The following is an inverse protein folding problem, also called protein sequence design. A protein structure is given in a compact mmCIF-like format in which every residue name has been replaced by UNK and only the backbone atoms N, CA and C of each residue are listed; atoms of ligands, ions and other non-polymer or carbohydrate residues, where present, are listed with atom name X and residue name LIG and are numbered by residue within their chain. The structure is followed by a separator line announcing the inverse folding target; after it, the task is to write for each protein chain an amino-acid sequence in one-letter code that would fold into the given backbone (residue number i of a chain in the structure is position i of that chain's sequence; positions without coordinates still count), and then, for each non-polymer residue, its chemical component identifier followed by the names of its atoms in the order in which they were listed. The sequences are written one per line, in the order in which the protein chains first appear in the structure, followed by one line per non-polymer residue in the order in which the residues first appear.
data_IF_604173553926
#
_entry.id   IF_604173553926
#
_cell.length_a   1.000
_cell.length_b   1.000
_cell.length_c   1.000
_cell.angle_alpha   90.00
_cell.angle_beta   90.00
_cell.angle_gamma   90.00
#
_symmetry.space_group_name_H-M   'P 1'
#
loop_
_entity.id
_entity.type
_entity.pdbx_description
1 polymer ?
#
# COMPACT_ATOMS: atom_id res chain seq x y z
N UNK A 1 5.23 -38.17 3.42
CA UNK A 1 5.45 -36.51 4.00
C UNK A 1 5.99 -36.18 2.39
N UNK A 2 5.54 -35.61 1.04
CA UNK A 2 6.01 -34.69 0.02
C UNK A 2 7.20 -33.98 0.32
N UNK A 3 8.71 -34.72 0.40
CA UNK A 3 9.37 -33.19 0.72
C UNK A 3 9.64 -31.87 -0.30
N UNK A 4 9.47 -32.77 -1.48
CA UNK A 4 9.44 -31.54 -2.39
C UNK A 4 8.37 -30.40 -2.65
N UNK A 5 7.47 -30.95 -2.02
CA UNK A 5 5.91 -29.69 -1.51
C UNK A 5 6.71 -28.73 -0.03
N UNK A 6 6.84 -29.50 0.35
CA UNK A 6 7.53 -29.12 1.67
C UNK A 6 8.35 -27.56 1.10
N UNK A 7 9.64 -28.30 0.48
CA UNK A 7 10.77 -27.17 0.33
C UNK A 7 10.05 -26.40 -0.73
N UNK A 8 9.00 -26.79 -1.73
CA UNK A 8 8.84 -25.37 -2.41
C UNK A 8 7.92 -24.79 -1.83
N UNK A 9 7.24 -25.10 -0.73
CA UNK A 9 5.97 -24.13 0.25
C UNK A 9 7.05 -23.36 1.11
N UNK A 10 8.25 -24.10 1.44
CA UNK A 10 9.33 -23.03 2.17
C UNK A 10 10.14 -21.78 1.35
N UNK A 11 10.44 -22.15 0.41
CA UNK A 11 11.04 -21.35 -0.74
C UNK A 11 10.06 -20.47 -0.62
N UNK A 12 8.42 -20.61 -1.28
CA UNK A 12 7.46 -19.78 -1.55
C UNK A 12 7.18 -18.71 -0.07
N UNK A 13 7.20 -19.10 0.92
CA UNK A 13 7.29 -18.47 2.00
C UNK A 13 8.44 -17.54 1.95
N UNK A 14 9.65 -17.77 1.76
CA UNK A 14 10.82 -16.74 1.81
C UNK A 14 10.80 -16.15 0.91
N UNK A 15 10.36 -16.19 -0.14
CA UNK A 15 10.22 -15.49 -2.11
C UNK A 15 9.27 -14.25 -1.48
N UNK A 16 7.52 -14.74 -0.19
CA UNK A 16 7.03 -13.91 -0.36
C UNK A 16 7.65 -12.96 0.94
N UNK A 17 8.96 -12.62 1.32
CA UNK A 17 8.93 -12.14 2.93
C UNK A 17 8.39 -12.51 3.99
N UNK A 18 7.95 -13.85 4.12
CA UNK A 18 8.21 -14.70 5.31
C UNK A 18 9.06 -14.78 6.04
N UNK A 19 10.36 -15.28 5.43
CA UNK A 19 11.35 -15.93 5.63
C UNK A 19 11.65 -17.62 6.61
N UNK A 20 12.26 -17.61 7.02
CA UNK A 20 11.87 -19.60 7.89
C UNK A 20 11.41 -19.74 9.03
N UNK A 21 10.96 -18.58 9.38
CA UNK A 21 10.03 -18.29 10.78
C UNK A 21 9.15 -19.28 11.15
N UNK A 22 8.28 -20.39 10.12
CA UNK A 22 7.21 -20.22 9.44
C UNK A 22 7.58 -22.09 9.16
N UNK A 23 9.09 -22.44 8.96
CA UNK A 23 8.95 -23.20 8.39
C UNK A 23 9.28 -24.98 9.11
N UNK A 24 9.26 -24.99 10.24
CA UNK A 24 9.23 -25.87 11.41
C UNK A 24 7.82 -26.46 11.72
N UNK A 25 6.55 -24.93 12.00
CA UNK A 25 5.35 -24.70 12.09
C UNK A 25 4.75 -25.49 10.89
N UNK A 26 4.95 -25.13 9.96
CA UNK A 26 4.79 -25.88 8.30
C UNK A 26 5.16 -26.77 8.52
N UNK A 27 5.93 -27.80 8.82
CA UNK A 27 6.78 -28.89 8.42
C UNK A 27 5.69 -29.78 9.21
N UNK A 28 5.44 -29.49 10.90
CA UNK A 28 4.74 -29.90 11.55
C UNK A 28 3.53 -30.25 11.24
N UNK A 29 2.62 -29.14 10.53
CA UNK A 29 1.19 -29.15 9.95
C UNK A 29 1.39 -30.06 8.79
N UNK A 30 2.29 -29.94 8.18
CA UNK A 30 2.13 -30.93 6.91
C UNK A 30 2.44 -32.88 7.16
N UNK A 31 2.87 -33.13 8.40
CA UNK A 31 3.11 -33.90 8.69
C UNK A 31 1.34 -34.57 9.60
N UNK A 32 0.76 -33.68 10.35
CA UNK A 32 -0.46 -34.38 10.49
C UNK A 32 -1.26 -34.47 9.52
N UNK A 33 -1.09 -34.22 8.13
CA UNK A 33 -2.30 -34.07 7.14
C UNK A 33 -3.78 -33.88 7.28
N UNK A 34 -3.77 -32.27 7.91
CA UNK A 34 -5.17 -31.87 7.90
C UNK A 34 -5.65 -31.39 6.62
N UNK A 35 -6.96 -31.14 6.25
CA UNK A 35 -7.35 -30.72 4.80
C UNK A 35 -7.23 -29.55 4.46
N UNK A 36 -7.10 -28.77 5.56
CA UNK A 36 -7.08 -27.38 5.78
C UNK A 36 -6.31 -26.74 7.08
N UNK A 37 -5.50 -25.71 6.70
CA UNK A 37 -4.61 -25.32 8.35
C UNK A 37 -4.04 -23.55 8.16
N UNK A 38 -3.50 -23.08 8.70
CA UNK A 38 -3.59 -21.47 8.66
C UNK A 38 -2.03 -21.82 9.70
N UNK A 39 -0.97 -20.90 9.26
CA UNK A 39 -0.02 -20.09 10.22
C UNK A 39 -0.09 -18.96 10.29
N UNK A 40 0.12 -18.38 11.07
CA UNK A 40 0.37 -16.57 12.08
C UNK A 40 1.22 -16.21 12.02
N UNK A 41 1.56 -14.93 11.34
CA UNK A 41 3.36 -14.56 11.98
C UNK A 41 2.80 -12.79 11.91
N UNK A 42 3.45 -12.59 12.33
CA UNK A 42 3.61 -11.08 13.46
C UNK A 42 5.00 -10.53 12.26
N UNK A 43 5.20 -8.96 11.60
CA UNK A 43 5.86 -8.33 11.36
C UNK A 43 5.37 -6.90 11.57
N UNK A 44 7.21 -6.35 11.77
CA UNK A 44 7.00 -4.86 12.32
C UNK A 44 7.92 -4.06 11.04
N UNK A 45 7.60 -2.90 10.67
CA UNK A 45 7.54 -1.95 9.52
C UNK A 45 7.90 -0.11 10.41
N UNK A 46 8.76 0.16 9.72
CA UNK A 46 9.43 1.47 9.97
C UNK A 46 8.34 2.41 8.87
N UNK A 47 7.33 3.42 9.29
CA UNK A 47 7.28 3.89 8.40
C UNK A 47 8.24 5.04 7.93
N UNK A 48 8.02 5.54 6.70
CA UNK A 48 9.03 6.30 5.99
C UNK A 48 8.93 7.53 6.76
N UNK A 49 8.34 8.17 7.21
CA UNK A 49 8.38 9.49 8.37
C UNK A 49 9.41 9.38 9.38
N UNK A 50 9.66 7.90 9.76
CA UNK A 50 10.60 7.71 10.93
C UNK A 50 11.63 6.77 10.77
N UNK A 51 11.91 6.76 9.79
CA UNK A 51 13.55 6.05 9.16
C UNK A 51 14.62 6.43 9.49
N UNK A 52 15.09 7.54 9.86
CA UNK A 52 15.69 8.59 10.98
C UNK A 52 15.68 8.11 12.62
N UNK A 53 14.66 7.37 12.61
CA UNK A 53 14.19 8.11 14.33
C UNK A 53 12.69 6.36 14.64
N UNK A 54 13.18 5.20 14.63
CA UNK A 54 12.73 4.41 14.82
C UNK A 54 11.76 4.08 16.25
N UNK A 55 11.77 5.29 17.28
CA UNK A 55 11.74 5.30 18.61
C UNK A 55 10.54 6.07 18.32
N UNK A 56 10.43 6.65 17.42
CA UNK A 56 8.72 7.33 17.36
C UNK A 56 7.60 6.79 16.51
N UNK A 57 7.81 5.39 16.40
CA UNK A 57 6.71 4.63 15.98
C UNK A 57 6.59 3.41 14.99
N UNK A 58 6.32 2.52 15.06
CA UNK A 58 6.55 1.02 14.18
C UNK A 58 4.89 0.44 13.97
N UNK A 59 4.68 0.50 12.75
CA UNK A 59 3.39 -0.82 12.64
C UNK A 59 3.41 -1.62 12.07
N UNK A 60 2.34 -2.17 13.59
CA UNK A 60 2.67 -3.96 13.17
C UNK A 60 1.40 -4.53 11.56
N UNK A 61 1.89 -5.43 11.74
CA UNK A 61 1.42 -6.32 10.83
C UNK A 61 1.26 -7.88 10.72
N UNK A 62 -0.20 -8.31 11.62
CA UNK A 62 -0.55 -9.24 11.67
C UNK A 62 -0.65 -10.61 10.06
N UNK A 63 0.09 -11.19 9.74
CA UNK A 63 -0.59 -12.30 8.82
C UNK A 63 -1.04 -13.74 9.24
N UNK A 64 -1.84 -14.08 8.53
CA UNK A 64 -3.00 -15.70 8.62
C UNK A 64 -2.54 -15.86 7.47
N UNK A 65 -1.75 -16.95 6.59
CA UNK A 65 -1.50 -17.56 5.87
C UNK A 65 -2.57 -19.18 6.19
N UNK A 66 -3.48 -19.18 4.96
CA UNK A 66 -4.33 -20.28 4.90
C UNK A 66 -3.96 -21.35 3.66
N UNK A 67 -3.66 -22.71 4.42
CA UNK A 67 -2.87 -24.24 3.29
C UNK A 67 -4.13 -24.93 2.78
N UNK A 68 -3.97 -25.71 1.88
CA UNK A 68 -4.92 -26.99 2.24
C UNK A 68 -4.51 -27.54 1.22
N UNK A 69 -4.98 -29.14 1.77
CA UNK A 69 -4.12 -30.22 0.77
C UNK A 69 -5.79 -30.31 -0.30
N UNK A 70 -4.84 -30.65 -1.39
CA UNK A 70 -5.02 -30.71 -2.79
C UNK A 70 -5.76 -32.42 -2.54
N UNK A 71 -6.92 -32.55 -3.31
CA UNK A 71 -7.44 -34.10 -3.31
C UNK A 71 -6.82 -34.92 -3.94
N UNK A 72 -6.63 -34.64 -4.99
CA UNK A 72 -5.97 -35.59 -5.88
C UNK A 72 -4.62 -36.13 -5.81
N UNK A 73 -3.80 -36.00 -5.38
CA UNK A 73 -2.13 -36.01 -4.90
C UNK A 73 -1.40 -35.91 -3.84
N UNK A 74 -2.30 -35.44 -2.54
CA UNK A 74 -1.86 -35.33 -1.17
C UNK A 74 -1.11 -33.85 -1.11
N UNK A 75 -0.95 -32.80 -2.45
CA UNK A 75 -0.07 -32.24 -2.25
C UNK A 75 -0.82 -30.64 -1.25
N UNK A 76 0.11 -30.13 -0.76
CA UNK A 76 -0.37 -28.91 -0.23
C UNK A 76 -0.02 -27.64 -0.96
N UNK A 77 -0.84 -26.57 -1.04
CA UNK A 77 -1.28 -25.30 -1.40
C UNK A 77 -1.07 -24.21 -0.63
N UNK A 78 -0.45 -22.91 -0.92
CA UNK A 78 -0.70 -21.75 -0.03
C UNK A 78 -2.18 -21.03 -0.80
N UNK A 79 -2.80 -20.74 -0.46
CA UNK A 79 -4.38 -20.34 -0.97
C UNK A 79 -4.22 -18.94 -1.28
N UNK A 80 -4.13 -18.68 -0.26
CA UNK A 80 -4.30 -16.87 0.24
C UNK A 80 -3.84 -16.17 2.05
N UNK A 81 -3.69 -15.21 2.21
CA UNK A 81 -3.23 -15.00 3.20
C UNK A 81 -3.96 -13.57 3.50
N UNK A 82 -4.79 -13.67 4.92
CA UNK A 82 -5.08 -12.33 5.56
C UNK A 82 -4.72 -11.47 6.19
N UNK A 83 -4.20 -10.46 6.41
CA UNK A 83 -3.39 -9.18 6.59
C UNK A 83 -4.07 -7.92 7.66
N UNK A 84 -3.88 -8.00 8.42
CA UNK A 84 -4.16 -6.75 9.04
C UNK A 84 -2.86 -5.57 9.74
N UNK A 85 -3.20 -4.39 9.16
CA UNK A 85 -2.46 -3.31 9.57
C UNK A 85 -2.61 -2.50 10.86
N UNK A 86 -2.01 -2.21 11.92
CA UNK A 86 -2.05 -1.73 13.05
C UNK A 86 -1.10 -0.11 13.02
N UNK A 87 -1.49 0.88 12.04
CA UNK A 87 -0.56 1.98 12.13
C UNK A 87 -0.03 2.34 13.22
N UNK A 88 1.21 2.75 13.49
CA UNK A 88 0.97 3.33 14.96
C UNK A 88 0.54 4.84 15.13
N UNK A 89 -0.11 5.64 14.15
CA UNK A 89 -1.69 6.74 14.57
C UNK A 89 -3.01 6.41 14.17
N UNK A 90 -2.74 4.94 13.86
CA UNK A 90 -4.19 4.89 13.50
C UNK A 90 -5.02 4.77 15.01
N UNK A 91 -6.42 4.62 15.01
CA UNK A 91 -7.62 4.60 15.57
C UNK A 91 -8.33 2.89 15.56
N UNK A 92 -7.69 2.48 14.05
CA UNK A 92 -8.65 1.23 13.44
C UNK A 92 -7.28 0.61 12.80
N UNK A 93 -7.86 -0.95 12.62
CA UNK A 93 -6.64 -1.89 11.85
C UNK A 93 -7.14 -1.69 10.64
N UNK A 94 -6.24 -1.76 9.28
CA UNK A 94 -6.63 -1.82 8.40
C UNK A 94 -6.77 -3.50 7.70
N UNK A 95 -7.66 -4.48 7.20
CA UNK A 95 -7.92 -5.35 6.75
C UNK A 95 -8.14 -5.56 5.76
N UNK A 96 -6.93 -6.53 5.09
CA UNK A 96 -7.06 -7.12 3.59
C UNK A 96 -6.94 -8.61 3.59
N UNK A 97 -7.24 -9.40 2.42
CA UNK A 97 -7.85 -10.82 2.30
C UNK A 97 -6.87 -10.64 0.80
N UNK A 98 -5.30 -11.43 0.57
CA UNK A 98 -4.93 -11.25 -0.54
C UNK A 98 -5.26 -12.89 -1.35
N UNK A 99 -5.54 -13.39 -2.18
CA UNK A 99 -5.65 -14.60 -3.05
C UNK A 99 -4.18 -14.82 -3.71
N UNK A 100 -3.44 -15.77 -3.65
CA UNK A 100 -2.16 -15.99 -4.60
C UNK A 100 -1.89 -15.93 -5.73
N UNK A 101 -3.19 -16.47 -6.38
CA UNK A 101 -3.43 -16.76 -7.89
C UNK A 101 -3.95 -15.52 -8.39
N UNK A 102 -4.99 -14.75 -7.95
CA UNK A 102 -5.87 -13.65 -8.33
C UNK A 102 -5.37 -12.30 -7.97
N UNK A 103 -4.06 -12.47 -7.20
CA UNK A 103 -3.39 -10.85 -6.64
C UNK A 103 -1.77 -10.68 -6.61
N UNK A 104 -1.82 -12.08 -7.95
CA UNK A 104 -0.17 -12.00 -8.05
C UNK A 104 0.65 -11.81 -7.28
N UNK A 105 0.66 -13.04 -6.37
CA UNK A 105 1.18 -13.44 -5.54
C UNK A 105 1.86 -12.32 -4.70
N UNK A 106 1.89 -11.22 -3.69
CA UNK A 106 2.10 -10.29 -3.42
C UNK A 106 2.90 -10.01 -2.04
N UNK A 107 3.83 -9.78 -2.13
CA UNK A 107 5.08 -9.98 -0.85
C UNK A 107 4.27 -9.23 0.30
N UNK A 108 4.78 -9.67 1.79
CA UNK A 108 4.67 -8.88 2.65
C UNK A 108 4.83 -7.84 2.84
N UNK A 109 5.75 -7.39 2.23
CA UNK A 109 6.27 -5.88 2.11
C UNK A 109 5.44 -5.32 0.96
N UNK A 110 4.66 -5.52 0.01
CA UNK A 110 3.60 -5.36 -0.61
C UNK A 110 2.64 -4.76 -0.23
N UNK A 111 2.17 -5.69 0.34
CA UNK A 111 0.76 -5.78 1.18
C UNK A 111 0.76 -4.24 2.46
N UNK A 112 2.19 -4.68 2.85
CA UNK A 112 1.99 -3.42 4.08
C UNK A 112 1.80 -2.34 2.76
N UNK A 113 2.65 -2.02 2.04
CA UNK A 113 2.29 -0.75 1.45
C UNK A 113 1.05 -0.32 0.63
N UNK A 114 0.48 -1.36 0.18
CA UNK A 114 -0.75 -1.77 -0.31
C UNK A 114 -2.17 -1.03 1.14
N UNK A 115 -1.87 -1.37 1.98
CA UNK A 115 -2.78 -1.24 3.45
C UNK A 115 -2.28 -0.06 3.61
N UNK A 116 -1.16 0.76 3.58
CA UNK A 116 -0.65 1.88 3.83
C UNK A 116 -1.17 3.34 2.88
N UNK A 117 -2.20 2.61 2.12
CA UNK A 117 -2.28 3.50 0.81
C UNK A 117 -1.65 4.12 -0.49
N UNK A 118 -0.22 3.27 -0.32
CA UNK A 118 0.52 3.86 -1.56
C UNK A 118 0.52 2.67 -2.56
N UNK A 119 0.91 3.03 -3.86
CA UNK A 119 0.35 2.51 -4.87
C UNK A 119 1.94 1.88 -5.11
N UNK A 120 1.89 0.69 -5.84
CA UNK A 120 3.04 0.16 -6.77
C UNK A 120 2.87 -0.50 -8.25
N UNK A 121 4.76 -0.53 -8.53
CA UNK A 121 4.24 -1.20 -10.27
C UNK A 121 4.76 -2.39 -9.73
N UNK A 122 4.32 -3.56 -10.23
CA UNK A 122 4.56 -4.95 -10.53
C UNK A 122 4.54 -5.48 -11.80
N UNK A 123 5.56 -6.36 -11.75
CA UNK A 123 5.28 -6.99 -13.49
C UNK A 123 4.31 -8.33 -13.37
N UNK A 124 3.44 -8.37 -14.11
CA UNK A 124 2.49 -9.40 -14.48
C UNK A 124 2.57 -9.91 -15.67
N UNK A 125 2.24 -11.74 -15.70
CA UNK A 125 1.92 -11.91 -16.78
C UNK A 125 0.34 -12.41 -17.04
N UNK A 126 0.26 -11.67 -18.39
CA UNK A 126 -1.35 -11.41 -18.59
C UNK A 126 -1.58 -12.47 -20.17
N UNK A 127 -2.26 -13.34 -20.87
CA UNK A 127 -2.46 -13.92 -21.44
C UNK A 127 -1.92 -12.82 -22.73
N UNK A 128 -1.39 -13.77 -24.08
CA UNK A 128 -1.92 -12.75 -25.42
C UNK A 128 -3.03 -12.49 -25.91
N UNK A 129 -3.83 -11.57 -26.00
CA UNK A 129 -4.90 -11.21 -26.67
C UNK A 129 -4.68 -10.96 -27.58
N UNK A 130 -3.77 -10.23 -28.32
CA UNK A 130 -3.90 -10.22 -29.74
C UNK A 130 -3.37 -11.29 -30.90
N UNK A 131 -2.81 -12.44 -30.73
CA UNK A 131 -2.31 -13.69 -30.84
C UNK A 131 -3.17 -14.70 -31.06
N UNK A 132 -3.62 -15.43 -31.87
CA UNK A 132 -4.37 -16.38 -32.32
C UNK A 132 -3.46 -17.96 -31.13
N UNK A 133 -2.34 -18.07 -31.15
CA UNK A 133 -1.74 -19.06 -30.38
C UNK A 133 -1.86 -18.98 -28.81
N UNK A 134 -2.87 -19.99 -28.54
CA UNK A 134 -2.99 -20.43 -27.56
C UNK A 134 -1.77 -20.73 -26.65
N UNK A 135 -1.84 -19.48 -25.62
CA UNK A 135 -0.87 -19.99 -23.97
C UNK A 135 0.53 -18.85 -24.17
N UNK A 136 0.64 -17.89 -24.81
CA UNK A 136 1.97 -17.08 -24.90
C UNK A 136 1.72 -16.13 -23.48
N UNK A 137 2.17 -16.12 -22.94
CA UNK A 137 2.00 -15.11 -21.39
C UNK A 137 2.52 -14.18 -21.79
N UNK A 138 2.57 -12.53 -21.69
CA UNK A 138 3.40 -11.66 -21.91
C UNK A 138 3.47 -10.92 -20.61
N UNK A 139 4.75 -10.38 -20.06
CA UNK A 139 5.06 -9.76 -18.85
C UNK A 139 4.78 -8.03 -19.34
N UNK A 140 3.93 -7.69 -18.83
CA UNK A 140 3.30 -6.23 -18.68
C UNK A 140 3.27 -5.49 -17.04
N UNK A 141 4.15 -4.53 -16.70
CA UNK A 141 3.89 -3.79 -15.65
C UNK A 141 2.42 -3.15 -15.84
N UNK A 142 1.92 -3.44 -14.11
CA UNK A 142 0.80 -3.45 -13.72
C UNK A 142 0.80 -2.47 -12.34
N UNK A 143 0.32 -1.25 -12.12
CA UNK A 143 0.18 -0.43 -10.82
C UNK A 143 -1.09 -0.95 -9.91
N UNK A 144 -0.69 -1.36 -9.08
CA UNK A 144 -1.99 -1.80 -7.88
C UNK A 144 -2.12 -0.35 -6.66
N UNK A 145 -3.37 -0.50 -6.57
CA UNK A 145 -3.93 0.36 -5.27
C UNK A 145 -4.70 -0.15 -4.76
N UNK A 146 -5.05 -0.05 -3.19
CA UNK A 146 -6.28 -0.20 -2.63
C UNK A 146 -7.39 0.74 -2.58
N UNK A 147 -8.28 0.57 -2.95
CA UNK A 147 -9.35 1.75 -2.32
C UNK A 147 -10.16 1.39 -1.02
N UNK A 148 -9.14 1.75 -0.40
CA UNK A 148 -9.38 2.03 1.52
C UNK A 148 -11.06 2.61 1.85
N UNK A 149 -11.44 3.52 0.88
CA UNK A 149 -12.75 4.01 0.85
C UNK A 149 -13.72 3.08 0.68
N UNK A 150 -13.36 1.77 0.05
CA UNK A 150 -14.79 1.02 -0.32
C UNK A 150 -14.43 -0.06 1.34
N UNK A 151 -15.02 -0.53 2.14
CA UNK A 151 -15.27 -1.50 2.27
C UNK A 151 -16.33 -3.16 2.14
N UNK A 152 -15.84 -4.22 1.64
CA UNK A 152 -17.11 -4.86 1.35
C UNK A 152 -17.25 -5.49 2.46
N UNK A 153 -18.71 -6.19 2.57
CA UNK A 153 -19.27 -7.11 3.25
C UNK A 153 -18.13 -7.93 4.18
N UNK A 154 -16.87 -8.42 3.42
CA UNK A 154 -16.07 -9.27 4.30
C UNK A 154 -14.65 -8.34 4.89
N UNK A 155 -15.01 -6.70 4.99
CA UNK A 155 -13.85 -6.59 5.13
C UNK A 155 -12.89 -6.00 4.53
N UNK A 156 -12.69 -6.66 3.18
CA UNK A 156 -11.94 -6.23 1.96
C UNK A 156 -11.94 -5.26 1.39
N UNK A 157 -10.97 -4.48 0.88
CA UNK A 157 -10.68 -3.29 -0.07
C UNK A 157 -10.78 -3.57 -1.67
N UNK A 158 -11.09 -3.11 -2.33
CA UNK A 158 -11.46 -3.49 -3.69
C UNK A 158 -9.52 -3.24 -4.04
N UNK A 159 -8.76 -3.89 -5.12
CA UNK A 159 -7.83 -3.78 -5.76
C UNK A 159 -7.85 -3.82 -6.64
N UNK A 160 -7.49 -2.09 -7.31
CA UNK A 160 -7.40 -1.57 -8.40
C UNK A 160 -6.32 -1.98 -9.54
N UNK A 161 -6.42 -2.13 -10.52
CA UNK A 161 -4.97 -2.69 -11.33
C UNK A 161 -5.16 -1.59 -12.53
N UNK A 162 -3.99 -1.00 -13.02
CA UNK A 162 -4.11 0.06 -13.86
C UNK A 162 -3.02 -0.23 -14.72
N UNK A 163 -3.27 -0.82 -16.06
CA UNK A 163 -2.73 -1.49 -16.89
C UNK A 163 -1.91 -0.66 -17.89
N UNK A 164 -0.75 -0.69 -18.68
CA UNK A 164 -0.19 0.45 -19.51
C UNK A 164 -1.16 1.40 -20.64
N UNK A 165 -2.13 0.70 -20.61
CA UNK A 165 -3.23 1.55 -21.93
C UNK A 165 -3.87 2.62 -21.09
N UNK A 166 -3.87 2.53 -19.68
CA UNK A 166 -4.58 3.80 -19.37
C UNK A 166 -3.77 4.66 -18.78
N UNK A 167 -2.37 4.80 -19.29
CA UNK A 167 -2.07 6.07 -19.56
C UNK A 167 -1.65 6.92 -18.52
N UNK A 168 -0.76 6.21 -17.42
CA UNK A 168 -0.26 6.96 -16.10
C UNK A 168 1.28 6.16 -16.62
N UNK A 169 1.72 8.04 -16.65
CA UNK A 169 3.44 7.82 -17.10
C UNK A 169 4.01 8.25 -15.86
N UNK A 170 4.58 7.54 -14.88
CA UNK A 170 5.52 7.69 -13.41
C UNK A 170 6.30 9.08 -13.96
N UNK A 171 7.24 9.41 -14.91
CA UNK A 171 8.09 10.57 -15.24
C UNK A 171 7.57 11.73 -15.79
N UNK A 172 6.65 11.30 -16.41
CA UNK A 172 5.63 12.82 -16.78
C UNK A 172 5.05 13.27 -15.52
N UNK A 173 4.64 12.50 -14.73
CA UNK A 173 3.96 13.29 -13.61
C UNK A 173 5.18 13.55 -12.22
N UNK A 174 6.30 13.22 -12.38
CA UNK A 174 7.70 13.90 -11.77
C UNK A 174 7.65 15.23 -12.26
N UNK A 175 7.64 15.52 -13.43
CA UNK A 175 8.52 16.75 -14.42
C UNK A 175 7.44 17.65 -14.32
N UNK A 176 5.81 17.44 -13.65
CA UNK A 176 4.73 18.28 -13.56
C UNK A 176 4.90 19.02 -12.81
N UNK A 177 5.73 18.23 -11.64
CA UNK A 177 6.12 18.89 -9.82
C UNK A 177 7.66 19.86 -10.23
N UNK A 178 7.56 21.20 -9.18
CA UNK A 178 8.78 22.06 -9.52
C UNK A 178 9.91 21.35 -8.20
N UNK A 179 9.97 19.93 -8.00
CA UNK A 179 10.79 19.46 -7.44
C UNK A 179 12.56 19.90 -7.50
N UNK A 180 13.30 20.15 -6.62
CA UNK A 180 14.26 20.41 -6.68
C UNK A 180 15.19 19.19 -6.55
N UNK A 181 17.06 19.62 -6.68
CA UNK A 181 17.62 18.35 -7.06
C UNK A 181 17.46 17.16 -7.42
N UNK A 182 16.26 17.04 -8.50
CA UNK A 182 16.59 16.17 -9.34
C UNK A 182 17.14 16.31 -10.91
N UNK A 183 18.03 16.90 -10.75
CA UNK A 183 18.68 17.40 -12.15
C UNK A 183 19.65 16.65 -12.54
N UNK A 184 20.17 15.73 -11.62
CA UNK A 184 21.23 14.53 -11.33
C UNK A 184 20.45 13.31 -11.82
N UNK A 185 20.66 12.72 -13.23
CA UNK A 185 19.95 11.68 -13.75
C UNK A 185 19.85 10.44 -12.99
N UNK A 186 20.69 10.06 -12.23
CA UNK A 186 21.00 8.67 -11.00
C UNK A 186 20.08 8.76 -10.15
N UNK A 187 20.00 10.38 -9.41
CA UNK A 187 18.78 10.52 -8.62
C UNK A 187 17.73 10.62 -9.06
N UNK A 188 17.23 11.17 -10.08
CA UNK A 188 15.94 11.21 -11.11
C UNK A 188 15.59 9.38 -10.85
N UNK A 189 16.62 8.33 -11.99
CA UNK A 189 16.04 7.21 -11.53
C UNK A 189 16.04 6.61 -10.42
N UNK A 190 16.75 6.43 -9.46
CA UNK A 190 16.59 6.01 -8.11
C UNK A 190 14.95 6.35 -7.62
N UNK A 191 14.87 8.02 -7.81
CA UNK A 191 13.44 8.07 -7.08
C UNK A 191 12.36 7.78 -8.34
N UNK A 192 12.87 7.40 -9.04
CA UNK A 192 11.69 6.91 -10.17
C UNK A 192 11.64 5.46 -9.68
N UNK A 193 12.28 4.57 -9.45
CA UNK A 193 12.29 3.25 -9.32
C UNK A 193 11.74 3.10 -7.88
N UNK A 194 12.50 4.03 -6.82
CA UNK A 194 11.59 4.51 -5.41
C UNK A 194 10.17 4.24 -5.77
N UNK A 195 9.71 5.34 -6.08
CA UNK A 195 7.95 5.68 -6.53
C UNK A 195 7.18 4.49 -7.12
N UNK A 196 8.01 3.69 -8.10
CA UNK A 196 7.17 2.76 -8.78
C UNK A 196 7.71 0.72 -7.77
N UNK A 197 8.22 1.21 -6.79
CA UNK A 197 8.36 0.42 -5.41
C UNK A 197 7.21 0.26 -4.81
N UNK A 198 6.28 1.47 -4.67
CA UNK A 198 5.25 1.56 -3.72
C UNK A 198 5.86 2.51 -2.15
N UNK A 199 7.23 3.26 -2.54
CA UNK A 199 8.15 3.64 -1.16
C UNK A 199 7.33 5.18 -1.55
N UNK A 200 7.36 5.88 0.15
CA UNK A 200 7.13 7.42 0.09
C UNK A 200 8.31 7.85 0.37
N UNK A 201 8.77 8.90 -0.75
CA UNK A 201 9.92 9.31 -0.44
C UNK A 201 10.21 10.82 -0.11
N UNK A 202 11.47 10.91 0.88
CA UNK A 202 11.15 12.17 1.15
C UNK A 202 12.35 13.60 -0.52
N UNK A 203 11.84 14.53 -0.78
CA UNK A 203 12.14 15.04 -1.76
C UNK A 203 11.80 16.97 -1.58
N UNK A 204 12.72 17.55 -2.10
CA UNK A 204 11.65 18.93 -1.56
C UNK A 204 10.95 19.58 -2.76
N UNK A 205 10.66 20.58 -2.61
CA UNK A 205 9.78 21.37 -3.61
C UNK A 205 10.39 22.70 -3.20
N UNK A 206 9.87 23.10 -4.69
CA UNK A 206 10.09 24.83 -4.60
C UNK A 206 8.56 25.14 -4.60
N UNK A 207 7.89 26.03 -3.91
CA UNK A 207 6.72 27.03 -3.77
C UNK A 207 7.10 28.54 -3.40
N UNK A 208 6.80 29.34 -4.56
CA UNK A 208 6.68 30.25 -4.14
C UNK A 208 8.39 30.89 -3.75
N UNK A 209 9.46 30.34 -4.06
CA UNK A 209 10.30 30.64 -3.97
C UNK A 209 11.41 30.00 -2.84
N UNK A 210 10.98 29.39 -2.20
CA UNK A 210 11.03 28.58 -0.55
C UNK A 210 11.12 27.09 -1.22
N UNK A 211 12.45 26.61 -0.81
CA UNK A 211 12.38 25.14 -0.30
C UNK A 211 11.64 24.57 0.63
N UNK A 212 10.78 23.89 0.23
CA UNK A 212 10.30 22.77 1.58
C UNK A 212 10.19 21.48 1.44
N UNK A 213 10.85 20.93 2.58
CA UNK A 213 10.95 19.31 2.30
C UNK A 213 9.22 18.63 2.54
N UNK A 214 9.31 17.85 1.59
CA UNK A 214 8.10 17.02 1.10
C UNK A 214 8.32 15.50 1.03
N UNK A 215 6.64 14.78 1.43
CA UNK A 215 6.89 13.26 0.94
C UNK A 215 6.25 12.69 -0.06
N UNK A 216 6.73 12.37 -0.95
CA UNK A 216 5.85 12.17 -2.33
C UNK A 216 5.49 10.50 -2.19
N UNK A 217 4.49 10.28 -2.92
CA UNK A 217 3.94 8.85 -3.57
C UNK A 217 2.98 8.88 -4.96
N UNK A 218 3.75 7.58 -5.71
CA UNK A 218 2.86 7.86 -6.93
C UNK A 218 1.35 7.42 -6.51
N UNK A 219 0.68 7.95 -7.31
CA UNK A 219 -0.76 7.71 -7.65
C UNK A 219 -1.16 7.97 -8.95
N UNK A 220 -1.63 6.35 -9.52
CA UNK A 220 -1.97 5.97 -10.91
C UNK A 220 -3.33 6.47 -11.20
N UNK A 221 -4.02 6.09 -9.90
CA UNK A 221 -5.93 6.99 -10.05
C UNK A 221 -6.13 7.88 -10.51
N UNK A 222 -5.38 9.10 -10.26
CA UNK A 222 -5.46 10.46 -10.59
C UNK A 222 -4.67 10.73 -11.41
N UNK A 223 -3.44 9.81 -11.94
CA UNK A 223 -2.42 10.11 -12.77
C UNK A 223 -1.50 11.16 -12.58
N UNK A 224 -1.07 11.29 -11.16
CA UNK A 224 -0.37 12.14 -10.76
C UNK A 224 1.04 11.55 -9.46
N UNK A 225 1.09 12.47 -8.50
CA UNK A 225 1.78 12.19 -7.39
C UNK A 225 0.50 12.68 -6.16
N UNK A 226 0.77 11.76 -5.20
CA UNK A 226 -0.02 12.38 -3.86
C UNK A 226 1.52 12.87 -3.08
N UNK A 227 1.43 14.17 -2.56
CA UNK A 227 2.34 14.56 -1.85
C UNK A 227 1.82 15.36 -0.78
N UNK A 228 2.55 15.53 0.27
CA UNK A 228 2.73 15.15 1.96
C UNK A 228 3.97 16.43 2.38
N UNK A 229 3.17 17.08 3.07
CA UNK A 229 4.00 17.97 4.61
C UNK A 229 4.56 17.06 5.37
N UNK A 230 5.28 17.59 5.63
CA UNK A 230 6.42 17.09 7.08
C UNK A 230 5.50 16.60 7.47
N UNK A 231 4.62 16.91 8.09
CA UNK A 231 3.33 16.55 9.24
C UNK A 231 2.43 15.61 8.88
N UNK A 232 2.47 14.84 7.36
CA UNK A 232 1.59 13.96 6.85
C UNK A 232 0.70 14.61 5.93
N UNK A 233 0.42 15.56 5.92
CA UNK A 233 -0.83 15.93 5.82
C UNK A 233 -0.48 16.59 4.13
N UNK A 234 -1.89 16.13 2.97
CA UNK A 234 -1.85 15.60 1.57
C UNK A 234 -2.01 18.06 1.26
N UNK A 235 -0.67 17.62 0.31
CA UNK A 235 -0.81 19.29 -0.25
C UNK A 235 -1.17 19.14 -1.36
N UNK A 236 -2.21 20.01 -1.78
CA UNK A 236 -3.20 20.12 -2.43
C UNK A 236 -2.70 20.80 -4.17
N UNK A 237 -2.72 20.96 -5.33
CA UNK A 237 -2.25 21.27 -6.32
C UNK A 237 -2.60 22.70 -6.04
N UNK A 238 -3.46 23.34 -5.58
CA UNK A 238 -3.60 24.62 -5.66
C UNK A 238 -2.78 25.34 -4.43
N UNK A 239 -1.92 24.58 -3.52
CA UNK A 239 -1.22 25.40 -2.59
C UNK A 239 0.01 24.97 -3.02
N UNK A 240 0.50 24.29 -4.27
CA UNK A 240 1.40 24.23 -5.04
C UNK A 240 1.95 24.50 -6.17
N UNK A 241 1.03 24.78 -6.92
CA UNK A 241 0.79 25.55 -8.24
C UNK A 241 0.37 27.01 -7.83
N UNK A 242 0.83 28.15 -8.81
CA UNK A 242 -0.21 29.66 -8.35
C UNK A 242 -1.06 29.44 -9.58
N UNK A 243 -2.13 30.45 -9.67
CA UNK A 243 -3.41 30.38 -10.11
C UNK A 243 -3.31 29.91 -11.89
N UNK A 244 -1.89 31.30 -12.54
CA UNK A 244 -1.54 30.97 -13.50
C UNK A 244 -1.26 30.00 -14.30
N UNK A 245 -0.30 28.75 -13.02
CA UNK A 245 0.28 27.37 -13.41
C UNK A 245 -1.29 26.42 -13.31
N UNK A 246 -2.46 26.86 -12.98
CA UNK A 246 -3.15 25.61 -12.84
C UNK A 246 -4.12 26.30 -14.10
N UNK A 247 -4.24 27.21 -14.59
CA UNK A 247 -5.05 27.73 -15.58
C UNK A 247 -4.57 26.69 -16.60
N UNK A 248 -3.54 26.13 -17.24
CA UNK A 248 -3.29 25.20 -17.70
C UNK A 248 -3.22 23.90 -17.61
N UNK A 249 -3.97 23.14 -16.55
CA UNK A 249 -4.36 22.03 -15.98
C UNK A 249 -5.71 22.07 -15.91
N UNK A 250 -6.09 21.22 -17.21
CA UNK A 250 -8.22 20.82 -17.19
C UNK A 250 -8.28 20.26 -15.74
N UNK A 251 -9.14 20.47 -14.70
CA UNK A 251 -9.35 19.72 -13.29
C UNK A 251 -10.31 19.33 -13.45
N UNK A 252 -10.48 18.02 -13.52
CA UNK A 252 -11.70 17.37 -13.44
C UNK A 252 -11.34 16.23 -12.02
N UNK A 253 -11.30 16.31 -10.78
CA UNK A 253 -11.17 15.55 -9.86
C UNK A 253 -12.25 15.10 -8.78
N UNK A 254 -12.82 14.48 -8.46
CA UNK A 254 -13.94 13.25 -7.82
C UNK A 254 -13.02 13.21 -6.78
N UNK A 255 -13.45 14.10 -5.02
CA UNK A 255 -12.84 13.96 -4.16
C UNK A 255 -13.97 13.02 -3.39
N UNK A 256 -12.97 11.72 -3.53
CA UNK A 256 -13.59 10.56 -2.75
C UNK A 256 -12.41 9.42 -2.25
N UNK A 257 -11.47 9.35 -1.41
CA UNK A 257 -11.07 8.09 -0.82
C UNK A 257 -9.81 8.23 -0.63
N UNK A 258 -9.40 9.31 0.29
CA UNK A 258 -8.31 9.43 1.16
C UNK A 258 -8.53 9.16 2.41
N UNK A 259 -7.76 8.27 2.93
CA UNK A 259 -7.64 8.00 4.40
C UNK A 259 -7.14 9.51 5.11
N UNK A 260 -7.90 10.00 6.06
CA UNK A 260 -7.50 11.44 6.43
C UNK A 260 -5.55 11.18 6.87
N UNK A 261 -5.64 12.01 7.17
CA UNK A 261 -3.68 11.66 7.41
C UNK A 261 -3.59 11.92 8.87
N UNK A 262 -2.99 11.11 10.00
CA UNK A 262 -3.15 10.88 11.13
C UNK A 262 -3.27 12.73 11.74
N UNK A 263 -4.50 12.15 12.20
CA UNK A 263 -5.69 13.71 13.12
C UNK A 263 -4.41 13.97 14.25
N UNK A 264 -2.80 14.36 13.99
CA UNK A 264 -2.76 15.24 14.93
C UNK A 264 -3.71 15.35 16.37
N UNK A 265 -3.58 14.43 17.36
CA UNK A 265 -4.57 15.32 18.44
C UNK A 265 -4.07 16.57 19.10
N UNK A 266 -5.06 17.54 18.29
CA UNK A 266 -5.06 19.35 18.64
C UNK A 266 -6.26 18.74 19.85
N UNK A 267 -5.25 18.75 21.10
CA UNK A 267 -5.50 19.09 22.32
C UNK A 267 -6.02 20.89 21.91
N UNK A 268 -7.33 20.78 21.98
CA UNK A 268 -7.69 21.89 22.71
C UNK A 268 -8.15 22.49 24.07
N UNK A 269 -7.89 22.76 24.46
CA UNK A 269 -7.34 23.58 26.27
C UNK A 269 -9.09 24.17 26.29
N UNK A 270 -9.72 22.94 27.16
CA UNK A 270 -10.73 23.33 27.65
C UNK A 270 -10.51 24.24 28.93
N UNK A 271 -10.27 25.51 28.64
CA UNK A 271 -10.86 26.88 29.36
C UNK A 271 -12.10 27.17 29.76
N UNK A 272 -12.60 27.15 31.36
CA UNK A 272 -14.15 27.72 31.81
C UNK A 272 -14.44 28.95 31.28
N UNK A 273 -15.68 28.72 31.31
CA UNK A 273 -16.52 29.58 31.26
C UNK A 273 -18.06 29.66 31.49
N UNK A 274 -18.20 29.93 32.94
CA UNK A 274 -20.06 29.97 33.30
C UNK A 274 -21.39 30.83 32.67
N UNK A 275 -22.45 29.71 32.76
CA UNK A 275 -23.32 31.05 32.40
C UNK A 275 -24.50 30.17 31.92
N UNK A 276 -25.61 29.62 32.57
CA UNK A 276 -27.21 29.67 32.57
C UNK A 276 -27.95 28.75 31.83
N UNK A 277 -28.90 28.87 33.09
CA UNK A 277 -30.40 28.28 32.81
C UNK A 277 -30.64 26.84 32.12
N UNK A 278 -31.05 26.09 33.06
CA UNK A 278 -32.24 24.97 33.33
C UNK A 278 -33.77 25.63 32.58
N UNK A 279 -34.17 24.84 32.55
CA UNK A 279 -35.68 24.51 32.21
C UNK A 279 -35.87 23.02 32.93
N UNK A 280 -36.92 23.26 33.88
CA UNK A 280 -37.81 22.30 34.07
C UNK A 280 -38.71 21.98 33.03
N UNK A 281 -39.96 20.99 33.44
CA UNK A 281 -40.92 20.71 32.99
C UNK A 281 -40.94 19.43 32.34
N UNK A 282 -41.88 18.38 32.16
CA UNK A 282 -42.89 17.72 33.05
C UNK A 282 -43.35 16.71 32.01
N UNK A 283 -44.07 15.59 32.49
CA UNK A 283 -44.62 14.96 33.56
C UNK A 283 -44.29 14.08 33.75
#
# INVERSE_FOLDING_TARGET
MDQKNLEYLQKTLDYLGFGTRLNEVLESAIYRQPEKFSLGINQRYIPAEFRSDPEKGVDQMRFELNFSKAKENDVYFLNSYEVTLKRYNGTENVYQRFELERDNRMTALQCYKLLCGLSLEKEIYVKNVAQKEEGERVKVPVWFRLDLSVSGNDGNHPLNKFFPGYGYELEKAIEKYPFTGLDDPEKKEAVTRALRYGNLIALSINIEGKEQGVYVAANPRLKTLDIYSRDMVILRDNQIFSSEQLAGQNPKRITDGLLPPPQVARQLPWQAGEGGKEPKIGR
#
